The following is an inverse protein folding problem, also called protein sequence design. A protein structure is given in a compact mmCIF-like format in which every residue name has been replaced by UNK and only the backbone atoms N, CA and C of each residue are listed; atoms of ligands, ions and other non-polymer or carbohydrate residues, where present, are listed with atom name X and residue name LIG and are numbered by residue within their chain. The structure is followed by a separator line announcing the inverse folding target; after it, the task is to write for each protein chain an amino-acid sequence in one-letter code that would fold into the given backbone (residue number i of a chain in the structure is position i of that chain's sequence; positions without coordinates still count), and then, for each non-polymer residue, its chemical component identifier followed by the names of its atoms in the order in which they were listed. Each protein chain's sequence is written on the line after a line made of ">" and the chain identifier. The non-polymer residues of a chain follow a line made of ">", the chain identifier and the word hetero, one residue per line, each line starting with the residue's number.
data_IF_285528902075
#
_entry.id   IF_285528902075
#
_cell.length_a   1.000
_cell.length_b   1.000
_cell.length_c   1.000
_cell.angle_alpha   90.00
_cell.angle_beta   90.00
_cell.angle_gamma   90.00
#
_symmetry.space_group_name_H-M   'P 1'
#
loop_
_entity.id
_entity.type
_entity.pdbx_description
1 polymer ?
#
# COMPACT_ATOMS: atom_id res chain seq x y z
N UNK A 1 -36.21 55.97 13.76
CA UNK A 1 -37.34 55.43 14.88
C UNK A 1 -36.94 54.19 14.57
N UNK A 2 -36.64 52.64 15.17
CA UNK A 2 -36.62 52.89 16.97
C UNK A 2 -35.63 51.67 16.97
N UNK A 3 -35.03 51.56 17.86
CA UNK A 3 -34.67 51.15 19.45
C UNK A 3 -34.59 50.04 19.80
N UNK A 4 -34.23 48.82 21.25
CA UNK A 4 -33.98 48.54 21.14
C UNK A 4 -33.25 46.76 20.90
N UNK A 5 -32.38 46.25 21.24
CA UNK A 5 -31.68 46.23 23.00
C UNK A 5 -32.44 44.54 23.37
N UNK A 6 -31.69 43.99 23.68
CA UNK A 6 -31.61 42.87 24.96
C UNK A 6 -30.41 41.83 25.01
N UNK A 7 -29.76 41.99 26.10
CA UNK A 7 -28.79 41.65 26.73
C UNK A 7 -29.50 40.07 27.13
N UNK A 8 -27.71 39.34 27.54
CA UNK A 8 -28.51 38.41 28.84
C UNK A 8 -27.95 37.23 28.20
N UNK A 9 -27.51 35.59 28.67
CA UNK A 9 -26.57 35.93 29.49
C UNK A 9 -25.71 34.79 29.85
N UNK A 10 -24.72 34.68 30.73
CA UNK A 10 -23.81 33.50 31.54
C UNK A 10 -24.93 32.60 32.03
N UNK A 11 -24.38 30.89 31.52
CA UNK A 11 -24.66 30.04 32.51
C UNK A 11 -23.52 28.74 32.48
N UNK A 12 -22.36 28.84 33.12
CA UNK A 12 -21.65 28.32 33.63
C UNK A 12 -22.25 27.18 34.18
N UNK A 13 -22.18 25.84 34.21
CA UNK A 13 -22.30 24.75 34.87
C UNK A 13 -21.22 23.62 35.17
N UNK A 14 -20.42 23.72 36.16
CA UNK A 14 -19.27 22.91 36.83
C UNK A 14 -20.21 22.09 37.49
N UNK A 15 -19.83 20.69 37.45
CA UNK A 15 -20.33 19.76 37.62
C UNK A 15 -19.12 19.11 38.53
N UNK A 16 -18.65 19.14 39.80
CA UNK A 16 -17.65 18.97 40.84
C UNK A 16 -18.26 17.69 41.79
N UNK A 17 -17.41 16.37 42.03
CA UNK A 17 -17.60 15.55 42.66
C UNK A 17 -18.32 14.92 42.78
N UNK A 18 -18.37 13.51 43.17
CA UNK A 18 -18.75 12.51 43.77
C UNK A 18 -17.49 11.33 43.48
N UNK A 19 -16.49 11.71 45.04
CA UNK A 19 -15.53 10.41 44.74
C UNK A 19 -16.49 9.59 46.19
N UNK A 20 -15.87 8.17 46.08
CA UNK A 20 -15.79 7.20 47.59
C UNK A 20 -15.97 6.00 46.84
N UNK A 21 -14.95 5.57 46.31
CA UNK A 21 -14.09 3.73 47.01
C UNK A 21 -14.69 2.48 46.89
N UNK A 22 -14.08 1.67 46.16
CA UNK A 22 -14.60 0.29 46.43
C UNK A 22 -13.22 -0.46 46.48
N UNK A 23 -12.86 -0.55 47.31
CA UNK A 23 -11.18 -1.38 47.67
C UNK A 23 -11.67 -2.67 47.89
N UNK A 24 -11.49 -3.91 47.00
CA UNK A 24 -11.26 -5.00 47.68
C UNK A 24 -10.27 -4.99 48.45
N UNK A 25 -10.03 -5.48 49.38
CA UNK A 25 -8.85 -6.32 49.64
C UNK A 25 -8.17 -7.55 49.50
N UNK A 26 -7.14 -7.34 48.32
CA UNK A 26 -6.24 -8.28 48.27
C UNK A 26 -5.54 -8.61 48.85
N UNK A 27 -5.38 -10.04 49.57
CA UNK A 27 -4.40 -10.41 50.57
C UNK A 27 -3.27 -10.54 49.68
N UNK A 28 -2.35 -9.84 49.75
CA UNK A 28 -0.89 -10.29 49.06
C UNK A 28 0.12 -10.90 49.88
N UNK A 29 0.73 -12.23 49.49
CA UNK A 29 1.64 -12.67 50.32
C UNK A 29 3.00 -12.33 50.08
N UNK A 30 3.90 -11.71 50.88
CA UNK A 30 4.58 -11.23 51.16
C UNK A 30 6.27 -12.10 50.46
N UNK A 31 6.09 -12.47 49.15
CA UNK A 31 7.33 -12.82 48.48
C UNK A 31 7.33 -12.59 47.33
N UNK A 32 6.65 -11.70 46.73
CA UNK A 32 6.09 -11.10 45.13
C UNK A 32 7.47 -9.86 44.49
N UNK A 33 9.10 -10.28 44.28
CA UNK A 33 9.65 -9.94 43.48
C UNK A 33 8.89 -9.16 41.92
N UNK A 34 8.51 -7.93 42.26
CA UNK A 34 7.76 -7.39 40.89
C UNK A 34 9.31 -6.96 39.95
N UNK A 35 10.11 -8.03 39.21
CA UNK A 35 9.91 -7.78 38.10
C UNK A 35 9.20 -6.77 37.22
N UNK A 36 9.78 -5.59 36.98
CA UNK A 36 8.62 -4.97 36.10
C UNK A 36 8.80 -5.76 34.63
N UNK A 37 7.35 -6.27 34.30
CA UNK A 37 6.84 -6.74 33.26
C UNK A 37 7.25 -5.76 31.65
N UNK A 38 8.28 -6.13 31.05
CA UNK A 38 8.39 -5.27 30.00
C UNK A 38 7.04 -5.10 29.26
N UNK A 39 6.04 -4.20 29.14
CA UNK A 39 5.13 -3.56 27.75
C UNK A 39 5.93 -2.81 26.80
N UNK A 40 6.28 -4.20 25.75
CA UNK A 40 6.19 -3.63 24.54
C UNK A 40 5.42 -3.21 23.92
N UNK A 41 5.13 -2.19 24.87
CA UNK A 41 3.84 -1.28 23.15
C UNK A 41 4.59 -1.13 21.97
N UNK A 42 4.22 -1.64 20.80
CA UNK A 42 5.03 -1.78 19.75
C UNK A 42 5.44 -0.18 18.74
N UNK A 43 6.52 0.18 19.30
CA UNK A 43 7.34 1.29 18.22
C UNK A 43 6.89 1.32 16.76
N UNK A 44 6.15 0.39 16.28
CA UNK A 44 5.51 0.00 14.91
C UNK A 44 5.08 1.47 14.22
N UNK A 45 5.29 2.64 15.23
CA UNK A 45 4.63 3.95 14.12
C UNK A 45 5.90 5.32 14.42
N UNK A 46 6.78 5.14 15.18
CA UNK A 46 7.54 6.25 14.75
C UNK A 46 9.11 6.67 14.46
N UNK A 47 9.20 5.11 13.80
CA UNK A 47 10.54 5.28 13.02
C UNK A 47 9.67 4.19 11.15
N UNK A 48 8.59 4.27 11.04
CA UNK A 48 7.94 3.61 9.91
C UNK A 48 7.55 4.94 8.86
N UNK A 49 7.78 4.27 7.95
CA UNK A 49 6.91 4.83 6.70
C UNK A 49 5.98 4.02 5.86
N UNK A 50 5.45 4.36 5.34
CA UNK A 50 3.86 3.73 4.81
C UNK A 50 4.03 3.86 3.45
N UNK A 51 4.01 2.84 2.64
CA UNK A 51 3.92 2.76 1.32
C UNK A 51 2.70 1.99 0.89
N UNK A 52 1.55 2.69 0.25
CA UNK A 52 0.82 2.09 -0.58
C UNK A 52 0.70 1.79 -2.06
N UNK A 53 0.41 0.45 -2.12
CA UNK A 53 0.42 -0.25 -3.45
C UNK A 53 -1.20 0.54 -4.10
N UNK A 54 -1.33 0.92 -4.80
CA UNK A 54 -2.96 1.28 -5.67
C UNK A 54 -3.08 0.89 -7.20
N UNK A 55 -4.38 0.88 -7.71
CA UNK A 55 -4.78 0.43 -8.39
C UNK A 55 -6.17 1.60 -9.42
N UNK A 56 -6.05 1.85 -10.93
CA UNK A 56 -7.23 2.04 -11.41
C UNK A 56 -7.86 1.26 -11.89
N UNK A 57 -8.91 1.31 -12.31
CA UNK A 57 -10.22 0.64 -12.85
C UNK A 57 -10.57 1.78 -14.11
N UNK A 58 -10.11 0.39 -15.17
CA UNK A 58 -10.47 0.89 -16.36
C UNK A 58 -11.13 0.80 -17.10
N UNK A 59 -11.84 -0.85 -16.84
CA UNK A 59 -13.26 -1.15 -17.16
C UNK A 59 -13.42 -1.90 -16.27
N UNK A 60 -15.11 -2.74 -16.38
CA UNK A 60 -15.29 -3.54 -15.55
C UNK A 60 -14.73 -4.87 -14.90
N UNK A 61 -14.10 -5.43 -15.85
CA UNK A 61 -12.95 -6.81 -16.11
C UNK A 61 -11.68 -6.31 -16.68
N UNK A 62 -11.51 -4.93 -16.51
CA UNK A 62 -10.06 -4.52 -16.68
C UNK A 62 -9.46 -3.68 -15.62
N UNK A 63 -8.26 -3.64 -15.03
CA UNK A 63 -7.56 -3.45 -14.34
C UNK A 63 -6.06 -2.31 -14.16
N UNK A 64 -5.44 -1.45 -13.84
CA UNK A 64 -4.24 -1.41 -13.93
C UNK A 64 -3.63 -1.55 -12.26
N UNK A 65 -2.70 -1.80 -11.87
CA UNK A 65 -2.67 -2.17 -10.39
C UNK A 65 -0.97 -2.20 -10.59
N UNK A 66 -0.59 -0.90 -9.80
CA UNK A 66 0.92 -0.05 -9.27
C UNK A 66 1.02 -0.28 -8.12
N UNK A 67 2.49 -1.37 -8.12
CA UNK A 67 2.70 -2.07 -6.53
C UNK A 67 4.45 -2.12 -6.56
N UNK A 68 4.36 -2.69 -5.12
CA UNK A 68 5.88 -3.08 -4.63
C UNK A 68 5.94 -4.93 -5.29
N UNK A 69 7.43 -5.06 -5.70
CA UNK A 69 7.49 -6.70 -6.04
C UNK A 69 8.87 -6.98 -5.37
N UNK A 70 9.61 -5.87 -4.90
CA UNK A 70 10.76 -6.51 -3.79
C UNK A 70 10.77 -5.33 -3.26
N UNK A 71 11.85 -5.66 -2.16
CA UNK A 71 12.71 -3.92 -1.33
C UNK A 71 13.83 -4.63 -1.14
N UNK A 72 14.72 -4.12 -1.49
CA UNK A 72 16.58 -4.46 -1.63
C UNK A 72 16.18 -5.56 -1.76
N UNK A 73 16.00 -5.86 -3.37
CA UNK A 73 16.24 -6.86 -4.25
C UNK A 73 15.46 -8.29 -3.44
N UNK A 74 14.70 -8.52 -2.05
CA UNK A 74 13.98 -9.65 -1.71
C UNK A 74 12.75 -9.51 -1.83
N UNK A 75 11.94 -10.46 -2.94
CA UNK A 75 10.94 -10.61 -3.32
C UNK A 75 10.22 -11.01 -2.47
N UNK A 76 9.38 -9.99 -2.42
CA UNK A 76 7.93 -10.01 -1.68
C UNK A 76 6.61 -10.52 -2.09
N UNK A 77 5.08 -10.66 -1.51
CA UNK A 77 4.11 -10.82 -2.21
C UNK A 77 2.96 -9.73 -2.71
N UNK A 78 3.41 -9.90 -3.71
CA UNK A 78 3.12 -8.73 -4.63
C UNK A 78 1.10 -8.12 -4.16
N UNK A 79 1.11 -7.48 -4.83
CA UNK A 79 -0.57 -7.35 -4.83
C UNK A 79 -1.31 -7.82 -6.31
N UNK A 80 -0.44 -7.79 -7.30
CA UNK A 80 -0.35 -8.76 -8.38
C UNK A 80 -0.95 -10.24 -7.87
N UNK A 81 -0.26 -10.96 -7.20
CA UNK A 81 -0.31 -12.21 -6.69
C UNK A 81 -1.22 -12.18 -5.80
N UNK A 82 -1.53 -11.59 -4.79
CA UNK A 82 -3.14 -10.93 -3.60
C UNK A 82 -4.25 -11.15 -4.85
N UNK A 83 -4.17 -9.99 -5.82
CA UNK A 83 -5.41 -9.88 -6.59
C UNK A 83 -5.38 -11.42 -7.52
N UNK A 84 -4.44 -11.91 -8.21
CA UNK A 84 -4.76 -13.07 -8.99
C UNK A 84 -5.19 -14.18 -7.95
N UNK A 85 -4.95 -14.77 -6.81
CA UNK A 85 -5.01 -15.74 -5.92
C UNK A 85 -6.76 -15.84 -6.10
N UNK A 86 -7.39 -14.03 -5.26
CA UNK A 86 -8.66 -13.45 -5.11
C UNK A 86 -9.47 -13.91 -5.87
N UNK A 87 -9.14 -14.17 -7.67
CA UNK A 87 -10.29 -14.10 -8.86
C UNK A 87 -9.80 -15.52 -9.18
N UNK A 88 -8.90 -16.65 -8.64
CA UNK A 88 -9.13 -17.76 -9.03
C UNK A 88 -10.50 -18.38 -8.76
N UNK A 89 -10.83 -18.51 -9.94
CA UNK A 89 -12.14 -19.39 -10.47
C UNK A 89 -13.22 -18.42 -10.16
N UNK A 90 -13.18 -17.45 -10.24
CA UNK A 90 -14.45 -16.20 -10.34
C UNK A 90 -15.24 -15.52 -11.26
N UNK A 91 -14.14 -16.43 -12.69
CA UNK A 91 -14.59 -16.03 -13.90
C UNK A 91 -14.71 -14.63 -14.17
N UNK A 92 -15.49 -13.83 -14.65
CA UNK A 92 -15.19 -12.45 -15.08
C UNK A 92 -15.25 -11.36 -13.77
N UNK A 93 -16.00 -11.69 -12.48
CA UNK A 93 -15.88 -11.17 -11.25
C UNK A 93 -14.02 -10.41 -10.96
N UNK A 94 -14.01 -8.90 -10.79
CA UNK A 94 -13.07 -8.85 -10.33
C UNK A 94 -12.87 -7.91 -8.87
N UNK A 95 -11.80 -8.69 -7.97
CA UNK A 95 -11.56 -8.37 -6.86
C UNK A 95 -9.91 -7.71 -6.58
N UNK A 96 -9.73 -6.45 -6.67
CA UNK A 96 -8.51 -5.88 -6.53
C UNK A 96 -8.01 -6.18 -5.03
N UNK A 97 -6.91 -6.40 -4.62
CA UNK A 97 -6.05 -6.66 -3.36
C UNK A 97 -4.81 -5.87 -3.58
N UNK A 98 -4.89 -4.59 -2.82
CA UNK A 98 -3.51 -3.69 -2.59
C UNK A 98 -3.09 -4.44 -1.27
N UNK A 99 -1.68 -4.47 -1.31
CA UNK A 99 -0.61 -4.47 -0.15
C UNK A 99 -0.92 -2.79 0.47
N UNK A 100 -0.37 -2.69 1.87
CA UNK A 100 0.16 -1.58 2.63
C UNK A 100 1.48 -1.87 3.28
N UNK A 101 2.53 -1.32 3.07
CA UNK A 101 4.02 -1.55 3.33
C UNK A 101 4.59 -0.85 4.35
N UNK A 102 4.66 -1.16 5.52
CA UNK A 102 5.00 -0.37 7.04
C UNK A 102 6.71 -0.70 6.56
N UNK A 103 7.82 0.13 6.29
CA UNK A 103 9.08 -0.29 5.94
C UNK A 103 9.91 1.07 6.65
N UNK A 104 11.22 0.56 7.81
CA UNK A 104 12.22 1.39 8.32
C UNK A 104 12.08 2.74 7.41
N UNK A 105 12.10 3.77 8.09
CA UNK A 105 12.36 5.27 7.46
C UNK A 105 14.12 5.05 7.26
N UNK A 106 14.12 5.95 6.48
CA UNK A 106 15.74 5.80 5.67
C UNK A 106 16.02 5.64 4.20
N UNK A 107 17.08 5.01 3.64
CA UNK A 107 17.80 4.56 2.50
C UNK A 107 16.64 3.51 2.27
N UNK A 108 15.99 2.73 1.29
CA UNK A 108 15.51 1.71 0.71
C UNK A 108 15.63 1.50 -0.75
N UNK A 109 15.73 0.67 -1.46
CA UNK A 109 15.50 0.61 -3.01
C UNK A 109 14.06 -0.56 -2.99
N UNK A 110 13.13 -0.02 -4.08
CA UNK A 110 12.29 -0.58 -4.29
C UNK A 110 11.89 -1.49 -5.65
N UNK A 111 11.24 -2.57 -5.93
CA UNK A 111 10.85 -2.49 -7.31
C UNK A 111 9.70 -2.25 -7.42
N UNK A 112 9.35 -1.46 -8.02
CA UNK A 112 8.24 -0.81 -8.59
C UNK A 112 7.37 -1.49 -9.52
N UNK A 113 6.11 -1.69 -10.08
CA UNK A 113 5.63 -2.36 -11.43
C UNK A 113 4.12 -1.65 -11.38
N UNK A 114 3.89 -1.48 -12.40
CA UNK A 114 2.83 -1.27 -13.06
C UNK A 114 1.95 -2.71 -14.25
N UNK A 115 1.02 -2.96 -13.66
CA UNK A 115 0.99 -4.47 -15.05
C UNK A 115 -0.75 -3.83 -15.18
N UNK A 116 -1.13 -4.11 -16.40
CA UNK A 116 -2.69 -4.44 -16.52
C UNK A 116 -3.05 -5.82 -16.26
N UNK A 117 -4.07 -5.79 -15.35
CA UNK A 117 -4.99 -7.11 -14.83
C UNK A 117 -5.85 -6.98 -15.74
N UNK A 118 -6.10 -8.48 -15.79
CA UNK A 118 -7.48 -8.86 -16.16
C UNK A 118 -7.81 -10.88 -15.74
N UNK A 119 -9.02 -11.19 -15.22
CA UNK A 119 -8.95 -12.17 -14.51
C UNK A 119 -9.23 -12.88 -15.31
N UNK A 120 -9.94 -13.15 -16.24
CA UNK A 120 -9.76 -14.03 -17.55
C UNK A 120 -8.44 -14.55 -18.94
N UNK A 121 -8.13 -15.78 -18.17
CA UNK A 121 -6.60 -15.95 -18.91
C UNK A 121 -6.71 -15.42 -20.61
N UNK A 122 -7.92 -15.67 -21.38
CA UNK A 122 -7.97 -15.82 -22.62
C UNK A 122 -8.19 -13.86 -23.25
N UNK A 123 -8.32 -13.37 -22.43
CA UNK A 123 -8.67 -11.98 -22.38
C UNK A 123 -7.26 -11.33 -22.06
N UNK A 124 -6.54 -12.05 -21.40
CA UNK A 124 -5.16 -11.63 -21.31
C UNK A 124 -4.03 -12.25 -22.05
N UNK A 125 -3.94 -12.43 -23.37
CA UNK A 125 -3.25 -12.99 -24.36
C UNK A 125 -2.80 -11.85 -25.12
N UNK A 126 -1.91 -11.18 -24.99
CA UNK A 126 -1.81 -9.83 -25.73
C UNK A 126 -1.47 -8.42 -24.99
N UNK A 127 -2.47 -8.42 -23.81
CA UNK A 127 -2.42 -7.19 -23.20
C UNK A 127 -1.90 -7.20 -22.02
N UNK A 128 -0.93 -7.94 -21.72
CA UNK A 128 -0.36 -7.79 -20.38
C UNK A 128 0.42 -7.03 -20.51
N UNK A 129 0.45 -5.28 -20.84
CA UNK A 129 1.25 -4.39 -20.18
C UNK A 129 1.88 -4.27 -19.01
N UNK A 130 3.00 -4.47 -18.94
CA UNK A 130 3.73 -4.21 -17.56
C UNK A 130 5.16 -3.30 -17.70
N UNK A 131 5.00 -2.12 -16.71
CA UNK A 131 6.36 -1.24 -16.86
C UNK A 131 6.77 -1.57 -15.75
N UNK A 132 8.17 -1.01 -15.30
CA UNK A 132 9.08 -1.20 -13.95
C UNK A 132 10.28 -1.45 -13.87
N UNK A 133 10.83 -1.08 -12.70
CA UNK A 133 12.40 -0.82 -12.53
C UNK A 133 12.50 -0.96 -10.72
N UNK A 134 13.62 -0.44 -10.41
CA UNK A 134 14.45 -0.36 -9.56
C UNK A 134 14.22 1.32 -9.16
N UNK A 135 14.13 1.66 -8.19
CA UNK A 135 14.04 3.00 -7.67
C UNK A 135 14.46 2.80 -6.05
N UNK A 136 15.33 4.04 -6.09
CA UNK A 136 16.29 4.47 -4.67
C UNK A 136 15.44 5.76 -4.18
N UNK A 137 14.65 5.16 -2.91
CA UNK A 137 14.09 6.57 -2.14
C UNK A 137 14.39 6.61 -1.21
N UNK A 138 14.14 7.72 -0.17
CA UNK A 138 14.85 8.23 1.02
C UNK A 138 12.99 8.35 1.50
N UNK A 139 12.94 7.34 2.54
CA UNK A 139 11.78 7.33 3.30
C UNK A 139 11.51 7.89 4.79
N UNK A 140 10.88 9.05 5.25
CA UNK A 140 10.80 9.80 5.97
C UNK A 140 9.51 8.68 7.35
N UNK A 141 10.13 9.22 8.44
CA UNK A 141 9.24 8.45 9.39
C UNK A 141 7.75 8.99 9.56
N UNK A 142 6.64 8.36 9.39
CA UNK A 142 5.69 8.84 9.75
C UNK A 142 5.02 9.06 8.75
N UNK A 143 5.49 9.39 7.33
CA UNK A 143 4.81 10.12 6.19
C UNK A 143 4.58 8.44 5.19
N UNK A 144 3.42 8.81 4.66
CA UNK A 144 2.77 7.87 3.83
C UNK A 144 2.90 8.04 2.06
N UNK A 145 3.52 7.10 1.51
CA UNK A 145 3.22 7.21 -0.02
C UNK A 145 2.57 6.43 -0.70
N UNK A 146 2.80 6.54 -2.02
CA UNK A 146 1.91 5.90 -3.05
C UNK A 146 2.82 5.16 -4.40
N UNK A 147 2.67 3.71 -4.83
CA UNK A 147 2.68 3.36 -6.08
C UNK A 147 1.86 3.97 -6.48
N UNK A 148 2.15 4.52 -8.09
CA UNK A 148 1.50 5.11 -8.67
C UNK A 148 2.01 5.37 -10.53
N UNK A 149 0.92 4.73 -11.58
CA UNK A 149 1.35 4.72 -12.95
C UNK A 149 0.04 5.48 -13.52
N UNK A 150 0.71 5.29 -15.13
CA UNK A 150 0.27 5.36 -15.85
C UNK A 150 0.30 4.13 -16.97
N UNK A 151 -0.70 3.26 -17.89
CA UNK A 151 -0.44 2.38 -18.31
C UNK A 151 -1.65 2.55 -19.51
N UNK A 152 -2.15 3.60 -19.59
CA UNK A 152 -3.43 4.18 -20.52
C UNK A 152 -2.84 4.67 -22.10
N UNK A 153 -3.60 4.63 -22.75
CA UNK A 153 -3.45 5.18 -24.11
C UNK A 153 -1.88 5.46 -24.68
N UNK A 154 -1.07 4.61 -24.72
CA UNK A 154 0.60 4.35 -24.80
C UNK A 154 1.15 5.03 -23.91
N UNK A 155 0.47 5.38 -22.93
CA UNK A 155 1.79 5.84 -21.98
C UNK A 155 2.21 4.50 -20.97
N UNK A 156 3.27 4.60 -20.32
CA UNK A 156 3.60 3.08 -19.88
C UNK A 156 4.77 3.73 -19.13
N UNK A 157 4.50 4.20 -17.86
CA UNK A 157 5.24 4.93 -16.55
C UNK A 157 4.71 4.38 -15.25
N UNK A 158 5.41 4.29 -14.52
CA UNK A 158 5.14 3.92 -12.54
C UNK A 158 5.81 4.83 -12.18
N UNK A 159 5.75 5.22 -11.16
CA UNK A 159 6.55 6.09 -10.03
C UNK A 159 6.12 5.97 -8.54
N UNK A 160 6.56 6.42 -7.64
CA UNK A 160 6.20 6.92 -6.55
C UNK A 160 6.00 8.26 -6.07
N UNK A 161 4.88 8.21 -5.36
CA UNK A 161 4.50 9.77 -5.35
C UNK A 161 4.61 9.89 -3.42
N UNK A 162 4.10 11.33 -2.75
CA UNK A 162 4.01 11.49 -1.47
C UNK A 162 2.12 11.74 -1.38
N UNK A 163 1.95 11.35 0.15
CA UNK A 163 0.60 11.87 0.01
C UNK A 163 -0.18 12.74 -0.85
N UNK A 164 0.51 14.46 -1.26
CA UNK A 164 0.00 15.45 -1.68
C UNK A 164 0.36 14.76 -3.50
N UNK A 165 0.58 13.95 -4.18
CA UNK A 165 0.51 13.77 -5.09
C UNK A 165 2.72 14.15 -5.85
N UNK A 166 3.03 14.33 -5.27
CA UNK A 166 4.22 15.19 -5.36
C UNK A 166 5.27 13.72 -5.77
N UNK A 167 5.17 13.82 -7.12
CA UNK A 167 6.37 12.27 -7.54
C UNK A 167 8.07 12.82 -7.27
N UNK A 168 8.12 11.49 -6.59
CA UNK A 168 9.37 11.33 -5.92
C UNK A 168 10.66 11.00 -6.73
N UNK A 169 10.29 10.15 -7.94
CA UNK A 169 11.07 9.55 -8.58
C UNK A 169 11.23 10.16 -10.08
N UNK A 170 11.85 9.67 -10.78
CA UNK A 170 12.46 10.27 -11.77
C UNK A 170 11.35 9.26 -12.95
N UNK A 171 11.11 9.16 -14.39
CA UNK A 171 10.16 8.60 -15.62
C UNK A 171 11.15 7.55 -15.10
N UNK A 172 11.01 6.42 -14.91
CA UNK A 172 11.34 4.69 -15.22
C UNK A 172 11.23 4.26 -16.58
N UNK A 173 11.92 3.90 -16.98
CA UNK A 173 12.47 3.80 -18.45
C UNK A 173 11.58 2.16 -18.39
N UNK A 174 10.21 1.87 -19.35
CA UNK A 174 10.05 0.26 -18.98
C UNK A 174 11.01 -0.55 -19.58
N UNK A 175 11.05 -1.95 -18.62
CA UNK A 175 11.76 -2.94 -19.24
C UNK A 175 11.76 -3.86 -20.27
N UNK A 176 12.79 -3.61 -21.33
CA UNK A 176 12.36 -3.69 -22.87
C UNK A 176 12.10 -5.96 -22.62
N UNK A 177 10.60 -5.98 -23.17
CA UNK A 177 10.58 -7.46 -22.97
C UNK A 177 11.53 -8.17 -23.38
N UNK A 178 11.99 -9.43 -22.74
CA UNK A 178 13.30 -10.06 -23.43
C UNK A 178 12.37 -10.85 -24.59
N UNK A 179 12.75 -10.58 -26.09
CA UNK A 179 12.07 -11.45 -26.98
C UNK A 179 12.61 -12.16 -26.81
N UNK A 180 11.57 -13.73 -26.62
CA UNK A 180 11.74 -15.29 -26.34
C UNK A 180 12.16 -15.26 -28.32
N UNK A 181 13.51 -15.14 -28.48
CA UNK A 181 13.94 -15.69 -29.82
C UNK A 181 13.61 -17.55 -30.10
N UNK A 182 12.60 -17.96 -31.09
CA UNK A 182 11.97 -18.96 -31.38
C UNK A 182 13.15 -19.93 -31.96
N UNK A 183 13.90 -20.43 -31.36
CA UNK A 183 15.33 -21.47 -31.89
C UNK A 183 14.32 -22.38 -32.50
N UNK A 184 13.40 -22.25 -33.25
CA UNK A 184 12.80 -23.16 -34.10
C UNK A 184 13.93 -22.83 -35.68
N UNK A 185 14.77 -23.55 -35.65
CA UNK A 185 16.32 -23.78 -36.45
C UNK A 185 15.14 -24.59 -37.31
N UNK A 186 14.79 -24.19 -38.92
CA UNK A 186 14.54 -24.97 -39.21
C UNK A 186 14.49 -26.67 -39.87
N UNK A 187 13.96 -27.71 -39.14
CA UNK A 187 13.91 -29.22 -39.47
C UNK A 187 13.99 -29.06 -41.31
N UNK A 188 14.65 -29.51 -41.87
CA UNK A 188 14.82 -29.89 -43.26
C UNK A 188 13.33 -30.76 -43.39
N UNK A 189 12.63 -30.19 -44.38
CA UNK A 189 11.54 -30.97 -44.46
C UNK A 189 12.09 -31.55 -46.00
N UNK A 190 12.02 -33.62 -45.55
CA UNK A 190 12.22 -34.48 -45.92
C UNK A 190 11.53 -34.86 -47.35
N UNK A 191 12.35 -34.62 -48.19
CA UNK A 191 11.12 -34.84 -49.60
C UNK A 191 10.90 -36.18 -49.99
#
# INVERSE_FOLDING_TARGET
>A
MGKLTQRSAFLSLVFLLSACTYNPIVKIDPDVTIVPSSHSESSQGENEATIVDTSYSHTNWKSYIYYISAINGESIESSRKKTYMANYGLGRSMKIKLNEHHLPSGEVTLTIQGTTYIPIPMESFGNNDSVGGDVKIKLEAGKTYRVNGDLYDGDKEVWIEDINGKRLTQELTPTPRKKRYNNNLGLPRRR
#
